data_IF_805152996977
#
_entry.id   IF_805152996977
#
_cell.length_a   1.000
_cell.length_b   1.000
_cell.length_c   1.000
_cell.angle_alpha   90.00
_cell.angle_beta   90.00
_cell.angle_gamma   90.00
#
_symmetry.space_group_name_H-M   'P 1'
#
loop_
_entity.id
_entity.type
_entity.pdbx_description
1 polymer ?
#
# COMPACT_ATOMS: atom_id res chain seq x y z
N UNK A 1 14.05 -38.47 67.78
CA UNK A 1 13.66 -38.71 66.55
C UNK A 1 13.05 -36.63 66.06
N UNK A 2 14.35 -36.56 64.86
CA UNK A 2 14.26 -35.05 64.27
C UNK A 2 13.43 -34.97 63.35
N UNK A 3 12.88 -34.36 63.15
CA UNK A 3 12.27 -34.22 62.07
C UNK A 3 13.05 -32.40 61.45
N UNK A 4 13.26 -32.78 60.47
CA UNK A 4 13.96 -31.50 59.94
C UNK A 4 13.34 -30.96 58.78
N UNK A 5 13.39 -29.28 59.28
CA UNK A 5 12.61 -28.54 58.35
C UNK A 5 13.08 -28.61 56.68
N UNK A 6 12.17 -28.95 56.30
CA UNK A 6 12.23 -28.90 54.81
C UNK A 6 12.11 -27.32 54.44
N UNK A 7 14.27 -26.62 54.30
CA UNK A 7 14.30 -25.71 53.60
C UNK A 7 14.32 -25.95 52.23
N UNK A 8 13.05 -25.35 51.89
CA UNK A 8 13.82 -24.98 50.07
C UNK A 8 14.51 -24.44 49.72
N UNK A 9 15.69 -24.80 49.38
CA UNK A 9 17.11 -24.38 48.79
C UNK A 9 16.60 -23.68 47.67
N UNK A 10 17.41 -22.28 47.82
CA UNK A 10 17.57 -21.10 46.45
C UNK A 10 17.47 -22.06 45.11
N UNK A 11 16.77 -22.08 44.53
CA UNK A 11 17.60 -22.62 43.05
C UNK A 11 18.88 -22.06 43.19
N UNK A 12 19.93 -21.86 42.56
CA UNK A 12 21.48 -21.25 42.30
C UNK A 12 20.63 -21.26 40.49
N UNK A 13 20.89 -19.63 40.75
CA UNK A 13 21.32 -19.06 39.83
C UNK A 13 19.97 -18.77 38.51
N UNK A 14 18.81 -18.40 39.04
CA UNK A 14 17.31 -18.27 37.63
C UNK A 14 17.70 -17.12 37.25
N UNK A 15 17.83 -16.73 36.04
CA UNK A 15 18.01 -15.67 34.59
C UNK A 15 17.56 -14.43 35.34
N UNK A 16 17.96 -13.30 35.74
CA UNK A 16 17.66 -12.32 36.22
C UNK A 16 17.69 -12.28 37.61
N UNK A 17 18.63 -13.12 38.85
CA UNK A 17 18.93 -12.81 39.93
C UNK A 17 19.32 -11.88 40.46
N UNK A 18 20.55 -11.76 39.69
CA UNK A 18 21.43 -10.50 39.95
C UNK A 18 22.29 -9.67 39.08
N UNK A 19 22.79 -8.91 39.14
CA UNK A 19 23.92 -8.62 38.43
C UNK A 19 24.92 -9.73 37.69
N UNK A 20 25.31 -10.56 38.76
CA UNK A 20 25.99 -11.67 38.01
C UNK A 20 25.12 -12.78 37.71
N UNK A 21 24.60 -12.49 37.51
CA UNK A 21 23.21 -13.58 36.75
C UNK A 21 21.90 -12.66 35.75
N UNK A 22 22.63 -11.55 34.87
CA UNK A 22 21.25 -10.86 34.03
C UNK A 22 20.71 -11.51 33.06
N UNK A 23 19.74 -10.91 32.57
CA UNK A 23 18.74 -11.58 31.81
C UNK A 23 19.35 -11.83 30.42
N UNK A 24 19.64 -12.62 29.66
CA UNK A 24 20.40 -12.59 28.06
C UNK A 24 19.29 -12.20 27.80
N UNK A 25 19.25 -11.54 26.47
CA UNK A 25 18.48 -11.89 25.41
C UNK A 25 18.63 -11.56 23.90
N UNK A 26 19.27 -12.79 23.67
CA UNK A 26 20.65 -13.20 22.54
C UNK A 26 20.27 -12.24 21.08
N UNK A 27 18.72 -12.18 20.63
CA UNK A 27 18.28 -11.78 19.11
C UNK A 27 18.16 -9.92 19.47
N UNK A 28 18.66 -9.14 20.85
CA UNK A 28 18.54 -7.84 20.98
C UNK A 28 19.87 -7.27 20.93
N UNK A 29 20.09 -6.45 19.70
CA UNK A 29 21.10 -5.45 19.49
C UNK A 29 20.74 -4.33 21.26
N UNK A 30 21.75 -4.01 21.41
CA UNK A 30 22.09 -2.71 22.71
C UNK A 30 21.49 -1.39 22.07
N UNK A 31 21.68 -1.44 20.58
CA UNK A 31 20.39 -0.16 20.05
C UNK A 31 19.53 -0.70 19.68
N UNK A 32 18.61 -1.32 19.87
CA UNK A 32 17.84 -1.87 19.57
C UNK A 32 16.88 -2.23 21.30
N UNK A 33 17.94 -1.96 22.35
CA UNK A 33 17.50 -2.35 23.73
C UNK A 33 17.71 -0.76 23.93
N UNK A 34 18.03 -0.02 23.77
CA UNK A 34 18.05 1.64 24.09
C UNK A 34 16.67 2.24 23.51
N UNK A 35 17.04 2.09 21.90
CA UNK A 35 15.64 2.55 21.62
C UNK A 35 14.45 1.97 21.96
N UNK A 36 14.25 0.88 22.44
CA UNK A 36 12.62 0.44 23.42
C UNK A 36 12.66 1.40 24.45
N UNK A 37 13.87 1.62 25.81
CA UNK A 37 13.96 2.13 26.58
C UNK A 37 13.70 3.55 26.50
N UNK A 38 13.95 4.53 25.41
CA UNK A 38 13.63 5.62 25.18
C UNK A 38 12.22 5.99 25.09
N UNK A 39 11.35 4.50 23.89
CA UNK A 39 10.11 4.53 24.40
C UNK A 39 9.53 4.35 24.98
N UNK A 40 9.54 3.32 26.01
CA UNK A 40 9.14 3.11 27.43
C UNK A 40 9.01 4.24 28.52
N UNK A 41 10.39 4.65 28.58
CA UNK A 41 10.28 5.72 29.42
C UNK A 41 9.99 7.35 28.97
N UNK A 42 9.51 7.49 27.76
CA UNK A 42 9.61 8.69 27.03
C UNK A 42 10.27 9.50 26.93
N UNK A 43 11.60 9.40 26.76
CA UNK A 43 12.89 9.69 26.49
C UNK A 43 13.12 9.90 24.65
N UNK A 44 12.19 8.90 23.91
CA UNK A 44 11.85 9.01 22.50
C UNK A 44 12.06 10.68 22.02
N UNK A 45 13.68 10.74 21.52
CA UNK A 45 13.94 11.74 20.51
C UNK A 45 13.48 11.70 19.41
N UNK A 46 13.09 12.79 18.65
CA UNK A 46 11.96 12.74 17.07
C UNK A 46 13.51 12.98 16.42
N UNK A 47 15.05 13.15 16.61
CA UNK A 47 16.02 13.28 15.52
C UNK A 47 15.95 12.11 15.07
N UNK A 48 15.28 11.67 14.01
CA UNK A 48 14.89 10.54 13.13
C UNK A 48 15.49 9.51 13.35
N UNK A 49 14.70 8.22 13.27
CA UNK A 49 15.43 7.09 13.82
C UNK A 49 15.69 6.62 12.09
N UNK A 50 16.76 5.67 12.11
CA UNK A 50 17.20 5.52 10.27
C UNK A 50 15.95 4.05 10.28
N UNK A 51 15.96 3.76 9.41
CA UNK A 51 15.22 3.03 8.51
C UNK A 51 14.98 1.59 9.32
N UNK A 52 16.19 0.86 9.92
CA UNK A 52 16.81 -0.41 10.49
C UNK A 52 15.94 0.12 11.74
N UNK A 53 16.34 1.46 12.09
CA UNK A 53 15.53 1.69 13.68
C UNK A 53 14.28 1.11 14.11
N UNK A 54 13.66 1.71 13.09
CA UNK A 54 12.09 1.72 12.55
C UNK A 54 11.69 0.28 12.51
N UNK A 55 12.34 -0.76 11.94
CA UNK A 55 12.20 -1.96 11.80
C UNK A 55 12.68 -2.73 12.67
N UNK A 56 13.19 -2.67 13.57
CA UNK A 56 13.97 -2.93 14.93
C UNK A 56 12.80 -3.16 15.93
N UNK A 57 12.75 -1.29 16.11
CA UNK A 57 11.51 -1.18 16.93
C UNK A 57 9.94 -1.92 16.30
N UNK A 58 9.96 -2.26 15.83
CA UNK A 58 8.45 -3.32 15.01
C UNK A 58 8.59 -4.76 15.47
N UNK A 59 10.06 -5.43 15.13
CA UNK A 59 10.79 -6.45 15.62
C UNK A 59 9.98 -6.33 17.38
N UNK A 60 10.53 -5.55 18.01
CA UNK A 60 10.82 -5.36 19.36
C UNK A 60 9.13 -5.54 19.52
N UNK A 61 8.25 -4.63 19.58
CA UNK A 61 7.05 -4.74 19.57
C UNK A 61 6.50 -5.71 19.71
N UNK A 62 6.41 -6.40 18.50
CA UNK A 62 6.28 -7.63 18.15
C UNK A 62 6.46 -8.72 19.02
N UNK A 63 7.56 -9.00 19.27
CA UNK A 63 8.43 -10.07 20.14
C UNK A 63 8.02 -9.72 21.89
N UNK A 64 7.64 -8.04 22.48
CA UNK A 64 7.69 -8.10 23.92
C UNK A 64 5.93 -7.41 23.90
N UNK A 65 5.20 -7.48 22.66
CA UNK A 65 4.22 -7.03 23.16
C UNK A 65 3.67 -5.61 23.50
N UNK A 66 4.40 -4.65 22.81
CA UNK A 66 4.70 -3.19 23.19
C UNK A 66 3.43 -2.21 22.52
N UNK A 67 2.51 -1.92 22.88
CA UNK A 67 1.45 -0.97 21.39
C UNK A 67 2.55 0.38 21.56
N UNK A 68 3.24 0.89 22.31
CA UNK A 68 3.46 2.22 22.68
C UNK A 68 5.02 2.09 21.58
N UNK A 69 5.58 1.05 21.51
CA UNK A 69 6.34 0.99 20.85
C UNK A 69 6.49 0.65 19.06
N UNK A 70 5.13 0.06 19.10
CA UNK A 70 4.23 -0.07 17.67
C UNK A 70 3.86 1.19 16.99
N UNK A 71 3.26 1.66 17.91
CA UNK A 71 2.92 2.75 17.49
C UNK A 71 3.37 3.96 16.72
N UNK A 72 4.78 4.12 17.67
CA UNK A 72 5.95 4.97 16.79
C UNK A 72 6.35 4.48 16.23
N UNK A 73 6.67 3.16 16.03
CA UNK A 73 7.29 2.88 14.66
C UNK A 73 5.89 2.65 13.17
N UNK A 74 4.95 2.40 13.67
CA UNK A 74 4.10 3.11 12.29
C UNK A 74 4.16 3.89 12.25
N UNK A 75 3.72 4.75 13.27
CA UNK A 75 3.79 6.53 12.76
C UNK A 75 5.04 7.00 11.88
N UNK A 76 6.29 6.52 12.01
CA UNK A 76 7.57 7.28 11.12
C UNK A 76 7.64 6.66 10.08
N UNK A 77 7.01 5.26 9.82
CA UNK A 77 6.53 4.41 8.76
C UNK A 77 5.39 5.64 8.04
N UNK A 78 4.67 5.76 8.98
CA UNK A 78 3.40 6.46 7.83
C UNK A 78 3.98 7.91 7.28
N UNK A 79 4.97 8.95 7.89
CA UNK A 79 5.68 10.19 7.58
C UNK A 79 6.34 9.73 6.68
N UNK A 80 6.95 8.89 6.20
CA UNK A 80 7.95 8.32 5.37
C UNK A 80 7.36 7.41 4.07
N UNK A 81 6.07 7.22 4.14
CA UNK A 81 5.38 6.39 3.33
C UNK A 81 6.00 6.13 1.84
N UNK A 82 5.95 7.46 1.46
CA UNK A 82 6.32 7.61 -0.01
C UNK A 82 7.67 7.79 -0.32
N UNK A 83 8.69 7.58 0.60
CA UNK A 83 9.89 6.97 0.71
C UNK A 83 10.27 5.22 0.46
N UNK A 84 9.41 5.09 0.90
CA UNK A 84 9.52 3.55 0.68
C UNK A 84 9.38 3.17 -0.62
N UNK A 85 9.58 1.72 -1.37
CA UNK A 85 8.90 1.49 -2.20
C UNK A 85 7.62 0.24 -1.74
N UNK A 86 7.28 0.38 -2.57
CA UNK A 86 5.76 -0.35 -2.08
C UNK A 86 5.38 -1.42 -1.59
N UNK A 87 6.46 -2.09 -2.15
CA UNK A 87 6.84 -3.66 -2.34
C UNK A 87 7.40 -4.00 -0.64
N UNK A 88 7.97 -2.93 -0.64
CA UNK A 88 9.16 -3.10 0.71
C UNK A 88 7.70 -2.90 1.92
N UNK A 89 7.16 -1.68 1.48
CA UNK A 89 5.75 -1.65 2.65
C UNK A 89 5.14 -2.64 3.05
N UNK A 90 4.15 -3.32 2.11
CA UNK A 90 3.39 -4.48 1.71
C UNK A 90 4.23 -5.47 2.60
N UNK A 91 5.69 -5.98 2.57
CA UNK A 91 6.15 -6.83 2.90
C UNK A 91 6.31 -6.70 4.46
N UNK A 92 6.33 -5.22 4.98
CA UNK A 92 6.30 -5.12 6.39
C UNK A 92 5.29 -4.72 6.64
N UNK A 93 4.11 -4.86 6.11
CA UNK A 93 2.30 -4.83 6.53
C UNK A 93 2.16 -6.72 7.14
N UNK A 94 2.55 -7.51 6.06
CA UNK A 94 2.47 -8.39 6.33
C UNK A 94 3.27 -9.13 7.31
N UNK A 95 4.04 -9.07 7.48
CA UNK A 95 5.47 -9.45 8.47
C UNK A 95 4.98 -9.02 9.97
N UNK A 96 4.66 -7.42 9.91
CA UNK A 96 4.20 -6.98 11.37
C UNK A 96 2.43 -6.77 11.01
N UNK A 97 1.88 -7.14 10.66
CA UNK A 97 -0.10 -7.31 10.54
C UNK A 97 -0.41 -5.82 10.56
N UNK A 98 0.50 -5.12 9.64
CA UNK A 98 -0.41 -3.25 10.08
C UNK A 98 -1.31 -3.29 8.75
N UNK A 99 -2.59 -3.12 8.89
CA UNK A 99 -3.53 -2.70 7.67
C UNK A 99 -3.36 -1.49 7.37
N UNK A 100 -2.66 -0.30 7.83
CA UNK A 100 -2.90 1.60 8.09
C UNK A 100 -2.45 1.81 6.39
N UNK A 101 -1.58 1.03 5.71
CA UNK A 101 -0.92 1.58 4.66
C UNK A 101 -0.84 0.45 3.29
N UNK A 102 -1.48 -0.80 4.01
CA UNK A 102 -1.27 -1.74 2.97
C UNK A 102 -2.20 -1.33 1.55
N UNK A 103 -3.49 -0.75 2.01
CA UNK A 103 -3.90 -0.87 0.79
C UNK A 103 -3.28 0.89 -0.55
N UNK A 104 -2.85 1.61 0.43
CA UNK A 104 -2.12 2.54 -0.42
C UNK A 104 -0.83 1.95 -0.96
N UNK A 105 -0.57 0.87 -0.33
CA UNK A 105 1.11 0.60 -0.90
C UNK A 105 1.03 0.05 -2.09
N UNK A 106 -0.35 -1.32 -2.24
CA UNK A 106 -0.75 -1.70 -3.10
C UNK A 106 -1.44 -1.05 -4.46
N UNK A 107 -1.92 0.28 -4.37
CA UNK A 107 -2.42 0.73 -5.49
C UNK A 107 -0.86 1.43 -6.60
N UNK A 108 0.25 1.92 -5.13
CA UNK A 108 1.20 2.05 -6.04
C UNK A 108 2.12 0.74 -6.32
N UNK A 109 2.08 -0.14 -6.12
CA UNK A 109 2.75 -1.49 -6.71
C UNK A 109 1.82 -1.62 -7.91
N UNK A 110 0.59 -1.40 -8.51
CA UNK A 110 -0.04 -1.54 -9.33
C UNK A 110 1.03 -0.17 -10.63
N UNK A 111 1.16 0.50 -10.06
CA UNK A 111 2.21 1.50 -11.01
C UNK A 111 3.72 0.78 -11.47
N UNK A 112 4.25 -0.05 -10.52
CA UNK A 112 5.44 -0.78 -11.12
C UNK A 112 5.02 -2.04 -12.34
N UNK A 113 5.94 -2.09 -13.14
CA UNK A 113 6.24 -3.39 -14.34
C UNK A 113 6.79 -4.63 -13.15
N UNK A 114 5.61 -5.39 -13.64
CA UNK A 114 6.10 -7.06 -13.31
C UNK A 114 7.69 -7.01 -13.19
N UNK A 115 7.89 -6.80 -14.14
CA UNK A 115 9.85 -7.64 -14.62
C UNK A 115 10.83 -6.33 -13.18
N UNK A 116 10.36 -5.17 -12.80
CA UNK A 116 11.33 -4.36 -12.08
C UNK A 116 10.98 -4.74 -10.46
N UNK A 117 9.99 -5.33 -10.35
CA UNK A 117 9.79 -6.09 -9.28
C UNK A 117 11.20 -7.07 -8.85
N UNK A 118 12.23 -6.73 -7.88
CA UNK A 118 13.01 -7.96 -7.62
C UNK A 118 12.64 -9.31 -7.32
N UNK A 119 13.35 -10.58 -8.13
CA UNK A 119 12.83 -11.92 -7.39
C UNK A 119 12.69 -11.99 -5.54
N UNK A 120 13.76 -11.80 -4.96
CA UNK A 120 13.52 -11.86 -3.42
C UNK A 120 12.64 -11.07 -2.77
N UNK A 121 12.03 -9.74 -3.40
CA UNK A 121 10.58 -9.09 -3.24
C UNK A 121 9.82 -9.71 -3.10
N UNK A 122 9.24 -10.17 -4.42
CA UNK A 122 8.04 -11.63 -4.47
C UNK A 122 7.80 -12.54 -3.86
N UNK A 123 9.44 -13.16 -3.55
CA UNK A 123 9.13 -13.92 -2.32
C UNK A 123 8.53 -13.71 -0.77
N UNK A 124 9.00 -12.21 -0.64
CA UNK A 124 7.85 -11.40 0.62
C UNK A 124 6.87 -11.19 0.73
N UNK A 125 6.57 -10.89 -0.65
CA UNK A 125 4.79 -10.53 -0.92
C UNK A 125 4.16 -11.91 -0.87
N UNK A 126 4.66 -12.93 -0.70
CA UNK A 126 4.33 -13.93 -0.36
C UNK A 126 3.18 -14.70 -2.03
N UNK A 127 2.46 -15.47 -1.81
CA UNK A 127 1.83 -16.27 -3.36
C UNK A 127 0.58 -15.64 -3.58
N UNK A 128 -0.24 -14.71 -2.53
CA UNK A 128 -1.29 -14.74 -2.31
C UNK A 128 -1.23 -13.34 -3.23
N UNK A 129 -0.49 -12.33 -2.38
CA UNK A 129 -0.41 -10.77 -3.01
C UNK A 129 0.04 -10.56 -4.49
N UNK A 130 1.11 -11.90 -4.77
CA UNK A 130 2.07 -12.06 -5.92
C UNK A 130 0.78 -12.30 -7.36
N UNK A 131 -0.10 -13.20 -6.69
CA UNK A 131 -0.78 -13.56 -7.77
C UNK A 131 -1.83 -12.71 -8.30
N UNK A 132 -2.50 -12.06 -7.13
CA UNK A 132 -3.49 -11.25 -7.24
C UNK A 132 -3.14 -9.64 -7.60
N UNK A 133 -1.85 -9.48 -7.81
CA UNK A 133 -1.06 -8.58 -8.18
C UNK A 133 -1.03 -8.69 -9.79
N UNK A 134 -0.45 -10.04 -10.51
CA UNK A 134 -0.89 -10.27 -12.05
C UNK A 134 -1.49 -10.28 -12.36
N UNK A 135 -2.71 -11.18 -12.11
CA UNK A 135 -3.96 -11.27 -12.45
C UNK A 135 -4.61 -9.98 -12.44
N UNK A 136 -4.62 -9.13 -11.51
CA UNK A 136 -5.22 -7.77 -11.49
C UNK A 136 -4.64 -6.89 -12.82
N UNK A 137 -3.38 -6.96 -13.13
CA UNK A 137 -2.73 -6.33 -13.81
C UNK A 137 -2.79 -6.75 -15.42
N UNK A 138 -3.31 -8.16 -16.34
CA UNK A 138 -3.59 -8.72 -16.78
C UNK A 138 -5.04 -7.93 -17.12
N UNK A 139 -5.88 -7.99 -16.05
CA UNK A 139 -7.40 -7.37 -15.99
C UNK A 139 -7.23 -6.23 -16.24
N UNK A 140 -6.63 -4.87 -15.41
CA UNK A 140 -6.30 -3.96 -16.23
C UNK A 140 -5.76 -3.93 -17.20
N UNK A 141 -5.08 -4.42 -18.29
CA UNK A 141 -4.06 -4.47 -19.34
C UNK A 141 -5.53 -4.76 -20.52
N UNK A 142 -6.30 -5.61 -20.28
CA UNK A 142 -7.71 -5.91 -20.81
C UNK A 142 -8.60 -4.87 -21.08
N UNK A 143 -8.80 -4.19 -19.65
CA UNK A 143 -9.35 -3.49 -19.59
C UNK A 143 -9.20 -1.75 -20.41
N UNK A 144 -7.90 -1.77 -20.38
CA UNK A 144 -6.76 -0.26 -20.77
C UNK A 144 -7.16 -1.20 -22.35
N UNK A 145 -6.89 -2.17 -23.37
CA UNK A 145 -7.31 -2.40 -24.59
C UNK A 145 -9.05 -2.09 -24.73
N UNK A 146 -9.86 -2.65 -24.04
CA UNK A 146 -11.27 -2.36 -24.37
C UNK A 146 -11.61 -0.84 -24.41
N UNK A 147 -11.37 0.11 -23.74
CA UNK A 147 -11.32 1.24 -23.30
C UNK A 147 -10.76 1.96 -24.91
N UNK A 148 -9.54 1.64 -24.90
CA UNK A 148 -8.65 2.02 -26.48
C UNK A 148 -9.62 1.73 -27.93
N UNK A 149 -9.88 0.55 -27.80
CA UNK A 149 -10.78 0.44 -28.90
C UNK A 149 -12.39 0.70 -28.83
N UNK A 150 -12.64 0.76 -27.81
CA UNK A 150 -14.81 1.50 -27.61
C UNK A 150 -14.09 2.88 -27.24
N UNK A 151 -14.23 3.79 -28.90
CA UNK A 151 -14.99 5.31 -28.17
C UNK A 151 -16.07 5.19 -27.09
N UNK A 152 -16.41 6.46 -26.73
CA UNK A 152 -17.24 7.13 -25.64
C UNK A 152 -18.42 7.02 -26.85
N UNK A 153 -19.54 6.58 -26.88
CA UNK A 153 -20.78 6.97 -27.89
C UNK A 153 -21.10 8.53 -27.63
N UNK A 154 -21.37 9.21 -29.17
CA UNK A 154 -21.67 10.68 -29.44
C UNK A 154 -23.29 10.30 -29.40
N UNK A 155 -23.87 10.60 -28.18
CA UNK A 155 -25.12 9.92 -28.14
C UNK A 155 -26.05 10.83 -28.87
N UNK A 156 -25.99 12.14 -28.51
CA UNK A 156 -26.68 13.74 -29.43
C UNK A 156 -25.37 14.49 -29.69
N UNK A 157 -25.77 15.09 -30.81
CA UNK A 157 -24.88 16.06 -31.51
C UNK A 157 -25.53 17.37 -31.00
N UNK A 158 -24.61 18.24 -31.06
CA UNK A 158 -25.10 19.56 -30.67
C UNK A 158 -26.02 20.45 -31.69
N UNK A 159 -26.93 21.19 -31.28
CA UNK A 159 -28.01 21.54 -32.43
C UNK A 159 -27.61 22.58 -33.52
N UNK A 160 -25.90 22.82 -33.54
CA UNK A 160 -25.18 23.56 -34.79
C UNK A 160 -24.43 22.42 -35.21
N UNK A 161 -24.37 21.03 -35.18
CA UNK A 161 -23.51 20.19 -36.03
C UNK A 161 -24.51 19.84 -37.21
N UNK A 162 -23.97 20.49 -38.36
CA UNK A 162 -24.64 20.65 -39.68
C UNK A 162 -24.43 18.90 -40.63
N UNK A 163 -23.66 18.18 -40.07
CA UNK A 163 -23.20 17.16 -40.59
C UNK A 163 -22.52 16.23 -39.17
N UNK A 164 -23.42 15.63 -38.53
CA UNK A 164 -23.55 14.29 -37.59
C UNK A 164 -22.66 13.08 -37.96
N UNK A 165 -22.60 12.76 -39.41
CA UNK A 165 -21.95 11.53 -40.11
C UNK A 165 -20.62 11.89 -39.99
N UNK A 166 -20.61 13.00 -40.37
CA UNK A 166 -18.90 13.38 -40.81
C UNK A 166 -17.87 13.65 -39.00
N UNK A 167 -19.29 14.06 -38.27
CA UNK A 167 -18.77 14.59 -37.21
C UNK A 167 -18.52 13.05 -35.90
N UNK A 168 -19.00 11.95 -36.53
CA UNK A 168 -19.32 10.73 -35.90
C UNK A 168 -17.91 9.84 -36.17
N UNK A 169 -17.66 10.22 -37.59
CA UNK A 169 -16.22 9.33 -38.23
C UNK A 169 -15.09 9.97 -37.86
N UNK A 170 -15.54 11.73 -38.14
CA UNK A 170 -14.04 12.10 -37.56
C UNK A 170 -14.03 11.98 -35.68
N UNK A 171 -15.17 12.09 -34.62
CA UNK A 171 -14.52 11.27 -34.04
C UNK A 171 -13.39 9.80 -33.36
N UNK A 172 -14.18 9.07 -33.82
CA UNK A 172 -13.75 7.59 -33.91
C UNK A 172 -12.48 7.87 -34.29
N UNK A 173 -12.05 8.73 -35.52
CA UNK A 173 -10.82 8.47 -35.74
C UNK A 173 -9.83 9.62 -34.86
N UNK A 174 -10.78 10.16 -34.14
CA UNK A 174 -10.03 11.06 -33.40
C UNK A 174 -9.45 10.40 -31.72
N UNK A 175 -10.69 9.96 -31.50
CA UNK A 175 -10.11 8.82 -30.69
C UNK A 175 -9.08 7.75 -30.89
N UNK A 176 -9.29 7.01 -31.97
CA UNK A 176 -8.02 5.74 -32.28
C UNK A 176 -6.67 6.53 -32.56
N UNK A 177 -6.81 7.73 -33.04
CA UNK A 177 -5.41 7.90 -33.54
C UNK A 177 -4.64 8.90 -32.44
N UNK A 178 -5.22 9.38 -31.10
CA UNK A 178 -4.91 9.98 -30.12
C UNK A 178 -5.11 9.33 -28.61
N UNK A 179 -6.46 9.38 -28.50
CA UNK A 179 -6.44 8.07 -27.01
C UNK A 179 -6.22 7.26 -26.75
N UNK A 180 -6.19 6.32 -28.09
CA UNK A 180 -6.70 4.79 -28.33
C UNK A 180 -4.45 4.71 -28.29
N UNK A 181 -4.36 5.67 -28.85
CA UNK A 181 -2.66 5.34 -28.86
C UNK A 181 -1.80 5.48 -27.52
N UNK A 182 -2.40 6.39 -26.53
CA UNK A 182 -1.70 6.83 -25.57
C UNK A 182 -2.04 6.36 -24.57
N UNK A 183 -3.08 5.31 -24.52
CA UNK A 183 -3.36 3.92 -23.69
C UNK A 183 -2.71 2.70 -24.18
N UNK A 184 -2.15 2.78 -25.65
CA UNK A 184 -1.70 1.42 -25.80
C UNK A 184 -0.29 1.47 -26.19
N UNK A 185 0.31 2.57 -25.89
CA UNK A 185 1.96 2.67 -26.01
C UNK A 185 2.64 2.04 -24.94
N UNK A 186 2.74 0.98 -25.64
CA UNK A 186 4.48 0.15 -24.54
C UNK A 186 5.42 0.55 -24.57
N UNK A 187 6.02 1.75 -25.41
CA UNK A 187 6.89 2.57 -24.91
C UNK A 187 6.77 3.67 -23.78
N UNK A 188 5.83 3.88 -23.93
CA UNK A 188 5.79 5.29 -22.79
C UNK A 188 3.93 4.79 -22.24
N UNK A 189 3.53 3.94 -21.32
CA UNK A 189 2.58 3.87 -21.15
C UNK A 189 2.21 4.85 -20.10
N UNK A 190 1.06 5.28 -20.21
CA UNK A 190 0.28 6.43 -19.71
C UNK A 190 -1.03 5.78 -18.62
N UNK A 191 -0.83 6.28 -17.51
CA UNK A 191 -1.97 5.92 -16.45
C UNK A 191 -3.27 6.95 -17.36
N UNK A 192 -4.14 6.50 -16.88
CA UNK A 192 -5.29 7.19 -17.35
C UNK A 192 -5.62 8.58 -17.39
N UNK A 193 -5.13 9.24 -16.53
CA UNK A 193 -5.07 10.76 -16.37
C UNK A 193 -4.35 11.29 -16.56
N UNK A 194 -3.05 10.98 -17.24
CA UNK A 194 -2.46 11.40 -18.07
C UNK A 194 -2.51 11.24 -19.15
N UNK A 195 -3.51 10.67 -19.88
CA UNK A 195 -3.69 9.76 -21.18
C UNK A 195 -4.88 11.27 -21.47
N UNK A 196 -6.15 11.39 -20.46
CA UNK A 196 -6.71 12.35 -20.42
C UNK A 196 -6.33 13.96 -20.57
N UNK A 197 -5.15 14.40 -19.58
CA UNK A 197 -4.99 15.12 -19.84
C UNK A 197 -4.13 15.51 -21.30
N UNK A 198 -3.17 14.84 -21.71
CA UNK A 198 -2.99 15.02 -22.73
C UNK A 198 -3.97 15.06 -24.30
N UNK A 199 -5.22 14.30 -23.92
CA UNK A 199 -6.12 14.20 -25.44
C UNK A 199 -6.57 15.71 -25.14
N UNK A 200 -6.78 16.32 -23.95
CA UNK A 200 -8.00 17.14 -23.98
C UNK A 200 -6.75 18.52 -24.63
N UNK A 201 -5.65 18.51 -24.83
CA UNK A 201 -4.63 19.37 -25.67
C UNK A 201 -4.71 19.74 -26.88
N UNK A 202 -5.38 18.18 -27.38
CA UNK A 202 -5.39 18.23 -28.69
C UNK A 202 -7.06 18.67 -29.65
N UNK A 203 -7.18 19.96 -28.68
CA UNK A 203 -8.52 20.50 -28.96
C UNK A 203 -8.44 21.29 -30.39
N UNK A 204 -7.00 21.96 -30.75
CA UNK A 204 -6.67 22.16 -31.88
C UNK A 204 -6.97 21.10 -33.15
N UNK A 205 -6.87 20.55 -33.02
CA UNK A 205 -6.78 19.16 -34.06
C UNK A 205 -7.94 18.09 -34.12
N UNK A 206 -9.42 18.53 -33.77
CA UNK A 206 -10.10 18.01 -33.64
C UNK A 206 -11.08 17.66 -35.40
N UNK A 207 -10.34 18.02 -36.22
CA UNK A 207 -10.68 17.77 -37.84
C UNK A 207 -12.16 18.80 -38.11
N UNK A 208 -12.66 18.26 -39.02
CA UNK A 208 -14.43 18.66 -39.01
C UNK A 208 -15.56 18.20 -37.97
N UNK A 209 -14.78 18.38 -36.74
CA UNK A 209 -15.77 17.46 -35.47
C UNK A 209 -16.36 18.82 -35.08
N UNK A 210 -17.64 18.90 -34.80
CA UNK A 210 -18.14 20.22 -33.91
C UNK A 210 -17.88 20.47 -32.88
N UNK A 211 -17.16 22.15 -32.68
CA UNK A 211 -16.67 22.42 -31.62
C UNK A 211 -17.20 21.70 -30.27
N UNK A 212 -18.88 22.02 -30.00
CA UNK A 212 -19.49 22.04 -29.40
C UNK A 212 -19.75 19.93 -29.22
N UNK A 213 -19.62 19.52 -30.10
CA UNK A 213 -19.61 18.22 -29.81
C UNK A 213 -18.73 17.42 -28.95
N UNK A 214 -17.26 18.09 -29.35
CA UNK A 214 -15.91 17.71 -28.69
C UNK A 214 -16.11 18.54 -27.65
N UNK A 215 -16.68 19.57 -26.85
CA UNK A 215 -16.44 19.77 -25.29
C UNK A 215 -17.90 19.14 -24.80
N UNK A 216 -18.83 18.60 -25.11
CA UNK A 216 -19.54 17.61 -24.77
C UNK A 216 -18.55 15.65 -24.79
N UNK A 217 -18.20 15.20 -25.73
CA UNK A 217 -17.53 14.09 -25.53
C UNK A 217 -16.10 14.62 -24.51
N UNK A 218 -15.64 15.44 -24.05
CA UNK A 218 -14.90 15.75 -23.78
C UNK A 218 -14.83 15.88 -22.25
N UNK A 219 -16.26 16.59 -21.66
CA UNK A 219 -16.95 16.11 -20.49
C UNK A 219 -17.17 14.65 -19.97
N UNK A 220 -17.88 13.73 -20.97
CA UNK A 220 -17.80 12.37 -21.06
C UNK A 220 -16.43 11.57 -20.25
N UNK A 221 -15.25 11.90 -21.23
CA UNK A 221 -13.92 11.59 -21.08
C UNK A 221 -13.66 11.90 -19.61
N UNK A 222 -13.77 13.30 -19.36
CA UNK A 222 -13.48 13.73 -17.84
C UNK A 222 -14.30 13.11 -16.86
N UNK A 223 -15.54 13.03 -16.79
CA UNK A 223 -16.27 11.89 -15.91
C UNK A 223 -15.51 10.58 -15.36
N UNK A 224 -14.89 10.13 -16.36
CA UNK A 224 -13.73 9.06 -16.15
C UNK A 224 -14.73 8.09 -15.80
N UNK A 225 -16.12 7.34 -16.12
CA UNK A 225 -16.75 6.45 -16.09
C UNK A 225 -16.05 5.35 -15.93
N UNK A 226 -15.21 4.69 -16.83
CA UNK A 226 -14.91 3.50 -17.44
C UNK A 226 -13.31 3.40 -16.64
N UNK A 227 -12.29 5.14 -16.28
CA UNK A 227 -11.17 5.13 -15.51
C UNK A 227 -11.70 4.58 -14.12
N UNK A 228 -12.93 5.16 -13.58
CA UNK A 228 -13.10 4.66 -12.36
C UNK A 228 -13.33 3.32 -11.87
N UNK A 229 -14.05 2.27 -12.55
CA UNK A 229 -13.96 1.10 -12.45
C UNK A 229 -12.68 0.41 -12.02
N UNK A 230 -11.83 0.75 -13.25
CA UNK A 230 -9.84 0.23 -12.77
C UNK A 230 -9.45 0.68 -11.36
N UNK A 231 -10.04 1.64 -10.99
CA UNK A 231 -9.62 2.14 -9.53
C UNK A 231 -10.17 1.38 -8.71
N UNK A 232 -11.57 1.12 -8.58
CA UNK A 232 -12.80 0.73 -7.94
C UNK A 232 -11.99 -1.03 -7.39
N UNK A 233 -11.73 -1.24 -8.67
CA UNK A 233 -11.20 -2.90 -8.91
C UNK A 233 -9.91 -3.26 -8.07
N UNK A 234 -8.80 -2.14 -7.94
CA UNK A 234 -7.88 -1.99 -7.88
C UNK A 234 -7.35 -1.68 -5.99
N UNK A 235 -9.05 -0.85 -5.62
CA UNK A 235 -8.76 -0.59 -4.46
C UNK A 235 -9.48 -1.80 -3.26
N UNK A 236 -10.91 -2.68 -4.24
CA UNK A 236 -11.14 -3.73 -3.90
C UNK A 236 -10.81 -4.64 -3.49
N UNK A 237 -9.51 -5.24 -4.31
CA UNK A 237 -8.65 -5.95 -4.38
C UNK A 237 -7.47 -6.09 -3.58
N UNK A 238 -7.52 -4.43 -3.34
CA UNK A 238 -6.60 -4.91 -1.97
C UNK A 238 -6.66 -4.59 -0.53
N UNK A 239 -8.27 -4.04 -0.31
CA UNK A 239 -8.77 -4.17 0.66
C UNK A 239 -9.07 -5.47 1.22
N UNK A 240 -9.71 -6.77 0.31
CA UNK A 240 -10.06 -8.23 0.02
C UNK A 240 -8.37 -8.70 0.36
N UNK A 241 -7.24 -8.75 -0.10
CA UNK A 241 -6.16 -8.98 0.37
C UNK A 241 -6.10 -8.55 2.17
N UNK A 242 -5.89 -7.57 1.85
CA UNK A 242 -6.09 -6.98 3.74
C UNK A 242 -6.38 -7.82 4.39
N UNK A 243 -7.75 -7.93 4.31
CA UNK A 243 -8.75 -8.24 5.30
C UNK A 243 -8.61 -10.28 5.17
N UNK A 244 -8.37 -10.33 4.07
CA UNK A 244 -7.76 -11.62 3.78
C UNK A 244 -6.50 -12.26 5.15
N UNK A 245 -5.52 -11.75 5.10
CA UNK A 245 -4.27 -11.88 4.76
C UNK A 245 -3.69 -11.04 6.35
N UNK A 246 -3.86 -10.13 6.66
CA UNK A 246 -3.75 -9.47 7.44
C UNK A 246 -4.56 -9.38 8.94
N UNK A 247 -4.55 -10.00 10.15
CA UNK A 247 -5.33 -9.86 11.45
C UNK A 247 -4.42 -8.85 12.47
N UNK A 248 -4.93 -7.76 12.71
CA UNK A 248 -3.87 -7.00 13.54
C UNK A 248 -4.18 -7.75 14.68
N UNK A 249 -3.36 -7.42 15.51
CA UNK A 249 -2.84 -8.11 16.94
C UNK A 249 -4.10 -7.49 17.89
N UNK A 250 -5.26 -7.67 18.61
CA UNK A 250 -5.76 -7.09 19.86
C UNK A 250 -5.02 -6.35 20.23
N UNK A 251 -5.72 -4.82 20.69
CA UNK A 251 -5.45 -4.20 21.45
C UNK A 251 -4.09 -4.54 22.57
N UNK A 252 -2.33 -4.34 22.05
CA UNK A 252 -2.13 -5.42 23.42
C UNK A 252 -2.01 -4.56 24.58
N UNK A 253 -2.03 -6.04 25.31
CA UNK A 253 -2.47 -5.27 27.33
C UNK A 253 -2.23 -4.40 27.56
N UNK A 254 -2.59 -2.83 27.67
CA UNK A 254 -2.90 -1.98 28.10
C UNK A 254 -2.54 -2.07 29.21
N UNK A 255 -1.53 -0.69 29.69
CA UNK A 255 -0.74 -0.90 31.07
C UNK A 255 -1.29 -1.22 32.23
N UNK A 256 -3.26 -0.79 32.40
CA UNK A 256 -4.30 -1.20 33.15
C UNK A 256 -4.32 -2.35 33.08
N UNK A 257 -4.36 -3.48 32.08
CA UNK A 257 -4.41 -4.58 32.12
C UNK A 257 -3.72 -5.65 32.69
N UNK A 258 -2.15 -4.97 32.35
CA UNK A 258 -0.60 -5.87 33.08
C UNK A 258 -0.65 -5.60 34.48
N UNK A 259 -1.38 -4.09 35.16
CA UNK A 259 -1.38 -3.96 36.58
C UNK A 259 -2.60 -5.12 37.30
N UNK A 260 -3.87 -5.41 36.42
CA UNK A 260 -4.63 -6.08 36.99
C UNK A 260 -3.97 -7.54 37.11
N UNK A 261 -3.36 -8.07 35.89
CA UNK A 261 -2.21 -9.19 36.58
C UNK A 261 -1.84 -9.32 37.77
N UNK A 262 -1.21 -8.00 38.07
CA UNK A 262 -0.27 -7.74 39.43
C UNK A 262 -0.75 -7.92 40.43
N UNK A 263 -2.34 -7.94 40.13
CA UNK A 263 -3.13 -7.55 41.73
C UNK A 263 -3.34 -8.68 42.18
N UNK A 264 -3.30 -10.04 41.46
CA UNK A 264 -4.18 -11.64 42.12
C UNK A 264 -2.33 -12.08 42.59
#
# INVERSE_FOLDING_TARGET
>A
MFAVGGQSRPIEGTDGSSDDHPIIIPELSTNMFELYLSVAYGSWKPEGPTHDDVIDLLRFSNKFMSQKARDIAIHHLHEQRFRHKPYDLLALCLEFSITKFFVPAFQRLIEFRIRDIPGPMRKKLGFEVWNAFVDLKELLDEHRRIVACEEPPLIEHAACCTDNTACSIDWRQLWWNSMARFLLDGRNPQVFREAVDRFQELGSEIGRMNPECWKTLLQTVKKGTAFHLAYDLIEETAQQLSAALITEPDQMLTRAELDAFSSN
#
